data_IF_183746169507
#
_entry.id   IF_183746169507
#
_cell.length_a   1.000
_cell.length_b   1.000
_cell.length_c   1.000
_cell.angle_alpha   90.00
_cell.angle_beta   90.00
_cell.angle_gamma   90.00
#
_symmetry.space_group_name_H-M   'P 1'
#
loop_
_entity.id
_entity.type
_entity.pdbx_description
1 polymer ?
#
# COMPACT_ATOMS: atom_id res chain seq x y z
N UNK A 1 -8.96 4.11 -19.78
CA UNK A 1 -7.92 3.75 -18.20
C UNK A 1 -7.03 2.85 -19.36
N UNK A 2 -5.76 3.35 -19.00
CA UNK A 2 -4.51 2.03 -19.70
C UNK A 2 -4.25 0.83 -18.99
N UNK A 3 -3.92 0.08 -19.99
CA UNK A 3 -3.82 -0.95 -19.72
C UNK A 3 -2.72 -1.68 -18.67
N UNK A 4 -2.61 -2.85 -18.30
CA UNK A 4 -1.81 -2.62 -17.52
C UNK A 4 -0.84 -3.97 -18.60
N UNK A 5 0.91 -3.31 -18.46
CA UNK A 5 1.54 -4.17 -19.11
C UNK A 5 1.82 -5.74 -18.35
N UNK A 6 2.65 -6.23 -19.37
CA UNK A 6 3.23 -7.75 -18.76
C UNK A 6 4.28 -7.25 -17.89
N UNK A 7 5.22 -6.10 -18.43
CA UNK A 7 5.99 -5.70 -17.24
C UNK A 7 5.56 -4.31 -15.95
N UNK A 8 5.21 -4.78 -14.89
CA UNK A 8 4.70 -3.94 -14.04
C UNK A 8 5.78 -3.28 -12.82
N UNK A 9 5.46 -2.97 -12.05
CA UNK A 9 5.85 -2.43 -10.78
C UNK A 9 4.63 -2.70 -9.62
N UNK A 10 5.54 -3.52 -8.43
CA UNK A 10 4.96 -3.78 -7.77
C UNK A 10 5.47 -3.14 -5.96
N UNK A 11 4.48 -2.57 -5.74
CA UNK A 11 5.06 -1.35 -4.72
C UNK A 11 4.33 -1.77 -3.24
N UNK A 12 4.98 -1.58 -2.37
CA UNK A 12 5.05 -1.88 -1.02
C UNK A 12 4.90 -1.54 -0.15
N UNK A 13 3.95 -1.11 0.93
CA UNK A 13 4.27 -0.10 1.77
C UNK A 13 4.01 -0.87 3.30
N UNK A 14 5.25 -1.06 4.31
CA UNK A 14 5.00 -1.33 5.57
C UNK A 14 4.83 -0.56 6.41
N UNK A 15 3.46 -0.04 6.76
CA UNK A 15 3.47 1.30 8.05
C UNK A 15 2.76 0.22 9.07
N UNK A 16 2.48 1.45 10.29
CA UNK A 16 2.07 0.68 11.30
C UNK A 16 0.10 1.15 11.30
N UNK A 17 -0.76 0.45 11.92
CA UNK A 17 -2.14 0.49 12.17
C UNK A 17 -2.39 2.05 12.36
N UNK A 18 -1.75 1.87 13.13
CA UNK A 18 -1.83 3.51 14.56
C UNK A 18 -1.40 4.58 13.47
N UNK A 19 -0.54 4.48 12.32
CA UNK A 19 0.29 5.69 11.67
C UNK A 19 -1.33 6.43 11.43
N UNK A 20 -0.61 8.09 11.97
CA UNK A 20 -1.83 8.86 11.20
C UNK A 20 -0.99 9.94 10.20
N UNK A 21 -1.72 10.41 9.35
CA UNK A 21 -1.89 11.74 8.78
C UNK A 21 -2.91 12.43 8.76
N UNK A 22 -2.53 13.85 9.08
CA UNK A 22 -3.15 14.88 9.52
C UNK A 22 -4.61 14.55 10.23
N UNK A 23 -3.96 13.53 11.08
CA UNK A 23 -5.53 13.35 11.48
C UNK A 23 -6.43 12.48 11.73
N UNK A 24 -6.41 11.60 9.88
CA UNK A 24 -7.07 10.33 9.69
C UNK A 24 -5.73 9.30 9.63
N UNK A 25 -6.57 8.41 9.39
CA UNK A 25 -5.27 6.74 9.12
C UNK A 25 -4.54 7.18 8.23
N UNK A 26 -3.32 6.59 8.22
CA UNK A 26 -2.54 6.65 7.16
C UNK A 26 -2.91 5.96 6.12
N UNK A 27 -2.97 4.67 6.38
CA UNK A 27 -3.38 3.33 5.71
C UNK A 27 -4.62 3.75 4.93
N UNK A 28 -5.30 4.15 5.35
CA UNK A 28 -7.05 5.14 4.53
C UNK A 28 -6.71 5.38 3.55
N UNK A 29 -5.65 6.68 4.18
CA UNK A 29 -5.44 7.89 3.17
C UNK A 29 -4.69 7.64 2.04
N UNK A 30 -3.96 6.93 2.07
CA UNK A 30 -2.94 6.04 1.21
C UNK A 30 -3.52 5.48 -0.09
N UNK A 31 -4.62 4.40 0.48
CA UNK A 31 -5.56 3.68 -0.44
C UNK A 31 -6.27 4.80 -1.63
N UNK A 32 -6.93 5.77 -0.33
CA UNK A 32 -7.85 6.64 -1.17
C UNK A 32 -7.24 7.47 -2.52
N UNK A 33 -5.81 7.59 -2.21
CA UNK A 33 -5.30 8.70 -2.69
C UNK A 33 -4.82 7.68 -3.82
N UNK A 34 -4.42 6.66 -4.04
CA UNK A 34 -4.46 5.53 -4.68
C UNK A 34 -5.30 5.34 -5.82
N UNK A 35 -6.58 5.62 -5.50
CA UNK A 35 -7.57 5.48 -6.01
C UNK A 35 -8.32 6.55 -6.69
N UNK A 36 -7.40 7.57 -6.37
CA UNK A 36 -8.17 8.89 -6.93
C UNK A 36 -7.03 9.46 -7.81
N UNK A 37 -5.63 8.97 -8.16
CA UNK A 37 -4.70 9.21 -8.96
C UNK A 37 -5.07 7.92 -10.17
N UNK A 38 -6.18 6.53 -9.98
CA UNK A 38 -6.64 6.00 -10.79
C UNK A 38 -5.52 4.57 -11.09
N UNK A 39 -5.03 4.16 -10.06
CA UNK A 39 -3.66 2.88 -10.12
C UNK A 39 -5.18 2.02 -10.15
N UNK A 40 -3.93 0.69 -10.42
CA UNK A 40 -4.74 -0.31 -11.12
C UNK A 40 -5.62 -0.72 -9.93
N UNK A 41 -5.29 -0.72 -8.52
CA UNK A 41 -5.60 -1.61 -7.08
C UNK A 41 -4.94 -1.47 -6.39
N UNK A 42 -5.42 -1.49 -4.94
CA UNK A 42 -4.76 -1.82 -3.58
C UNK A 42 -5.43 -2.08 -2.84
N UNK A 43 -4.32 -3.38 -2.33
CA UNK A 43 -4.49 -4.15 -1.58
C UNK A 43 -3.82 -4.04 -0.04
N UNK A 44 -4.77 -4.03 1.00
CA UNK A 44 -4.30 -3.87 2.51
C UNK A 44 -4.02 -5.18 2.92
N UNK A 45 -2.94 -5.47 3.62
CA UNK A 45 -2.60 -7.03 4.45
C UNK A 45 -2.59 -6.18 5.97
N UNK A 46 -3.62 -6.95 6.96
CA UNK A 46 -2.76 -6.89 8.42
C UNK A 46 -2.24 -8.24 8.57
N UNK A 47 -1.29 -7.47 9.37
CA UNK A 47 -0.11 -8.09 10.18
C UNK A 47 -0.38 -8.93 11.12
N UNK A 48 -0.12 -10.35 11.60
CA UNK A 48 -0.75 -10.54 12.45
C UNK A 48 0.25 -11.01 13.64
N UNK A 49 2.21 -10.40 13.07
CA UNK A 49 2.66 -10.40 14.18
C UNK A 49 4.22 -10.31 13.20
N UNK A 50 4.88 -9.22 13.86
CA UNK A 50 5.74 -8.53 13.41
C UNK A 50 6.63 -7.41 14.21
N UNK A 51 7.82 -6.67 13.72
CA UNK A 51 8.00 -5.62 14.13
C UNK A 51 8.54 -4.83 12.90
N UNK A 52 8.96 -3.55 13.20
CA UNK A 52 9.53 -2.85 12.30
C UNK A 52 10.55 -2.11 12.81
N UNK A 53 10.74 -0.48 12.38
CA UNK A 53 11.77 0.27 12.68
C UNK A 53 11.53 0.45 13.87
N UNK A 54 10.38 0.50 14.76
CA UNK A 54 10.22 0.98 16.23
C UNK A 54 10.60 -0.40 17.41
N UNK A 55 11.00 -1.45 16.65
CA UNK A 55 11.86 -2.70 17.55
C UNK A 55 10.46 -3.64 18.21
N UNK A 56 9.06 -3.12 18.17
CA UNK A 56 7.98 -3.31 18.51
C UNK A 56 7.67 -4.49 17.60
N UNK A 57 7.41 -5.88 18.65
CA UNK A 57 6.87 -6.89 18.35
C UNK A 57 4.66 -7.23 18.62
N UNK A 58 4.24 -6.89 16.71
CA UNK A 58 3.27 -6.50 17.12
C UNK A 58 2.22 -7.83 17.07
N UNK A 59 1.48 -8.47 17.32
CA UNK A 59 0.76 -9.38 17.05
C UNK A 59 -1.00 -9.48 18.13
N UNK A 60 -1.62 -9.92 17.20
CA UNK A 60 -2.89 -9.50 17.38
C UNK A 60 -3.25 -10.96 17.70
N UNK A 61 -2.33 -12.24 18.03
CA UNK A 61 -2.97 -13.04 19.23
C UNK A 61 -2.24 -12.41 20.92
N UNK A 62 -1.88 -11.89 20.79
CA UNK A 62 -1.26 -10.97 22.69
C UNK A 62 -2.20 -10.26 23.06
N UNK A 63 -2.07 -10.22 23.99
CA UNK A 63 -3.54 -9.46 25.16
C UNK A 63 -3.65 -8.23 25.08
N UNK A 64 -2.25 -7.95 24.01
CA UNK A 64 -1.93 -6.33 24.26
C UNK A 64 -3.16 -5.73 23.09
N UNK A 65 -4.03 -5.06 23.45
CA UNK A 65 -5.45 -4.94 22.42
C UNK A 65 -4.74 -3.34 21.77
N UNK A 66 -4.05 -2.43 22.27
CA UNK A 66 -3.57 -1.44 21.78
C UNK A 66 -2.01 -1.76 21.03
N UNK A 67 -1.78 -2.94 20.89
CA UNK A 67 -0.90 -2.89 20.14
C UNK A 67 -0.98 -2.41 18.75
N UNK A 68 -0.06 -2.05 17.99
CA UNK A 68 -0.05 -1.18 16.48
C UNK A 68 0.50 -2.45 15.68
N UNK A 69 -0.41 -2.83 15.26
CA UNK A 69 -0.16 -3.73 14.13
C UNK A 69 0.17 -3.21 12.62
N UNK A 70 1.15 -3.89 12.28
CA UNK A 70 1.89 -4.18 11.09
C UNK A 70 0.25 -3.71 10.19
N UNK A 71 0.85 -2.90 8.87
CA UNK A 71 0.05 -3.08 7.48
C UNK A 71 0.66 -3.01 6.49
N UNK A 72 0.37 -3.87 5.86
CA UNK A 72 1.14 -3.68 4.33
C UNK A 72 0.28 -3.62 2.97
N UNK A 73 0.36 -2.39 2.38
CA UNK A 73 -0.36 -2.14 1.23
C UNK A 73 0.61 -2.55 -0.16
N UNK A 74 -0.01 -3.11 -0.70
CA UNK A 74 0.44 -3.53 -2.06
C UNK A 74 0.08 -2.84 -3.46
N UNK A 75 0.42 -2.65 -4.18
CA UNK A 75 -0.25 -1.61 -5.23
C UNK A 75 0.58 -2.12 -6.85
N UNK A 76 0.05 -3.19 -7.59
CA UNK A 76 0.45 -3.07 -9.11
C UNK A 76 0.46 -2.39 -9.96
N UNK A 77 0.91 -1.69 -10.57
CA UNK A 77 0.70 -1.02 -11.74
C UNK A 77 1.92 -1.11 -13.05
N UNK A 78 1.65 0.00 -13.58
CA UNK A 78 2.85 0.55 -14.84
C UNK A 78 3.37 0.67 -13.99
N UNK A 79 5.30 1.45 -14.62
CA UNK A 79 5.63 2.02 -13.70
C UNK A 79 5.64 3.97 -13.46
N UNK A 80 4.43 4.06 -14.83
CA UNK A 80 4.07 5.31 -15.15
C UNK A 80 3.44 6.04 -14.27
N UNK A 81 2.32 4.97 -13.88
CA UNK A 81 1.05 5.35 -12.89
C UNK A 81 1.97 5.07 -11.66
N UNK A 82 2.68 4.13 -11.18
CA UNK A 82 3.42 4.29 -9.77
C UNK A 82 3.80 5.59 -9.73
N UNK A 83 4.66 6.03 -10.55
CA UNK A 83 5.34 7.00 -10.73
C UNK A 83 4.76 8.52 -10.44
N UNK A 84 3.32 8.53 -10.36
CA UNK A 84 2.23 9.56 -10.26
C UNK A 84 2.25 9.52 -8.75
N UNK A 85 1.93 8.19 -8.10
CA UNK A 85 1.99 8.09 -7.24
C UNK A 85 3.06 8.15 -5.64
N UNK A 86 4.13 7.97 -6.38
CA UNK A 86 5.20 8.33 -4.94
C UNK A 86 5.58 9.85 -4.81
N UNK A 87 5.18 10.80 -5.20
CA UNK A 87 5.23 11.86 -4.10
C UNK A 87 4.39 12.04 -3.53
N UNK A 88 3.08 11.57 -3.54
CA UNK A 88 2.35 11.47 -2.80
C UNK A 88 2.81 10.80 -1.26
N UNK A 89 3.06 9.92 -1.92
CA UNK A 89 3.42 8.76 -0.72
C UNK A 89 4.50 9.18 -0.25
N UNK A 90 5.20 10.09 -0.33
CA UNK A 90 7.07 10.53 0.25
C UNK A 90 6.12 11.74 1.04
N UNK A 91 5.31 12.46 0.66
CA UNK A 91 4.96 13.44 1.69
C UNK A 91 4.30 13.43 2.57
N UNK A 92 3.12 11.96 2.58
CA UNK A 92 2.44 11.17 3.63
C UNK A 92 3.05 10.85 4.56
N UNK A 93 4.19 9.92 3.97
CA UNK A 93 5.03 9.00 5.16
C UNK A 93 5.80 9.17 5.41
N UNK A 94 5.85 9.65 6.94
CA UNK A 94 7.29 9.62 7.83
C UNK A 94 7.79 8.29 8.06
N UNK A 95 7.00 7.78 8.55
CA UNK A 95 7.83 6.51 8.97
C UNK A 95 7.51 5.28 8.22
N UNK A 96 8.45 4.27 8.03
CA UNK A 96 7.54 3.00 7.52
C UNK A 96 8.92 2.65 6.20
N UNK A 97 8.80 1.66 6.33
CA UNK A 97 9.19 0.70 4.66
C UNK A 97 8.55 0.73 3.27
N UNK A 98 9.29 1.31 2.18
CA UNK A 98 8.65 1.11 0.89
C UNK A 98 9.64 0.73 0.24
N UNK A 99 9.12 -0.60 -0.18
CA UNK A 99 9.87 -1.39 -1.64
C UNK A 99 9.37 -1.29 -2.77
N UNK A 100 10.18 -1.41 -4.27
CA UNK A 100 9.34 -1.42 -5.50
C UNK A 100 10.29 -2.79 -6.29
N UNK A 101 9.94 -3.72 -6.71
CA UNK A 101 10.34 -4.28 -7.78
C UNK A 101 9.28 -4.59 -8.75
N UNK A 102 9.72 -5.32 -9.71
CA UNK A 102 9.80 -6.18 -10.90
C UNK A 102 8.50 -6.94 -10.86
N UNK A 103 7.49 -6.93 -11.66
CA UNK A 103 6.71 -8.38 -11.53
C UNK A 103 6.18 -8.65 -13.22
N UNK A 104 6.10 -9.65 -13.47
CA UNK A 104 5.26 -10.01 -14.66
C UNK A 104 3.46 -9.89 -14.28
N UNK A 105 2.57 -9.30 -15.16
CA UNK A 105 2.02 -10.03 -14.85
C UNK A 105 1.01 -10.24 -15.68
N UNK A 106 0.65 -11.74 -15.34
CA UNK A 106 -0.18 -13.00 -16.47
C UNK A 106 -1.17 -12.43 -17.26
N UNK A 107 -2.07 -11.99 -16.29
CA UNK A 107 -3.20 -11.28 -16.48
C UNK A 107 -3.99 -10.27 -15.74
N UNK A 108 -4.48 -9.50 -16.06
CA UNK A 108 -5.42 -8.48 -15.34
C UNK A 108 -6.67 -8.31 -16.14
N UNK A 109 -7.60 -8.91 -15.50
CA UNK A 109 -8.68 -8.63 -16.43
C UNK A 109 -9.80 -7.45 -15.40
N UNK A 110 -10.83 -6.46 -15.83
CA UNK A 110 -11.01 -5.76 -15.15
C UNK A 110 -12.24 -5.82 -16.35
N UNK A 111 -13.65 -5.73 -15.61
CA UNK A 111 -14.73 -5.04 -16.24
C UNK A 111 -14.49 -3.97 -17.62
N UNK A 112 -15.34 -4.68 -18.42
CA UNK A 112 -15.15 -2.93 -19.33
C UNK A 112 -15.80 -2.25 -18.58
N UNK A 113 -15.29 -0.81 -19.13
CA UNK A 113 -16.38 0.51 -18.47
C UNK A 113 -17.33 0.17 -19.58
N UNK A 114 -18.57 1.07 -18.77
CA UNK A 114 -20.05 0.97 -19.78
C UNK A 114 -19.70 2.02 -20.84
N UNK A 115 -20.28 1.70 -21.79
CA UNK A 115 -19.84 3.06 -22.79
C UNK A 115 -21.45 3.66 -22.97
#
# INVERSE_FOLDING_TARGET
MPKLHAHAKRLRIYIGEADSWQGKSLYRELVLKAKELDLAGATVFHGRMGYGANSRIHSASLIDLSADLLILIEIIDSEEYIQTFLPYLDKMLKEGLVTIDDVDVIKYGRKAPKE
#
